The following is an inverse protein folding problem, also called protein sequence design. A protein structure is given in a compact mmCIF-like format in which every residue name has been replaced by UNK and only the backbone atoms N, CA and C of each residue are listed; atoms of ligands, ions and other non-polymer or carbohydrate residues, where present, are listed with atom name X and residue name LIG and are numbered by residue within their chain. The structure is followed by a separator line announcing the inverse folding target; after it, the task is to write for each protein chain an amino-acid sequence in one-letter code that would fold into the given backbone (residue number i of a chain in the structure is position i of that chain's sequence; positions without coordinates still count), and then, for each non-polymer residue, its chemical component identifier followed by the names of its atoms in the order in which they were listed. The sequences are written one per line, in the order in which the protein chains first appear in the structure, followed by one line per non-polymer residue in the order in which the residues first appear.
data_IF_026871457905
#
_entry.id   IF_026871457905
#
_cell.length_a   1.000
_cell.length_b   1.000
_cell.length_c   1.000
_cell.angle_alpha   90.00
_cell.angle_beta   90.00
_cell.angle_gamma   90.00
#
_symmetry.space_group_name_H-M   'P 1'
#
loop_
_entity.id
_entity.type
_entity.pdbx_description
1 polymer ?
#
# COMPACT_ATOMS: atom_id res chain seq x y z
N UNK A 1 2.36 2.77 -7.42
CA UNK A 1 3.28 3.74 -6.15
C UNK A 1 4.67 3.26 -6.25
N UNK A 2 5.41 4.39 -6.58
CA UNK A 2 6.95 4.57 -6.64
C UNK A 2 7.79 3.83 -4.75
N UNK A 3 8.91 3.97 -4.43
CA UNK A 3 9.32 2.74 -3.69
C UNK A 3 9.42 3.83 -2.12
N UNK A 4 9.34 5.17 -2.22
CA UNK A 4 8.87 6.02 -1.46
C UNK A 4 7.50 6.23 -0.75
N UNK A 5 6.70 6.23 -2.03
CA UNK A 5 4.97 5.96 -1.34
C UNK A 5 4.85 4.92 -1.32
N UNK A 6 5.27 3.61 -1.32
CA UNK A 6 4.45 2.37 -0.76
C UNK A 6 5.37 1.78 0.06
N UNK A 7 6.69 2.04 0.48
CA UNK A 7 6.77 1.78 2.12
C UNK A 7 6.07 2.43 3.03
N UNK A 8 6.04 3.43 3.49
CA UNK A 8 4.77 3.74 4.17
C UNK A 8 3.58 3.28 4.34
N UNK A 9 2.97 3.11 3.49
CA UNK A 9 1.90 2.63 3.03
C UNK A 9 2.04 0.82 3.72
N UNK A 10 2.89 0.04 3.40
CA UNK A 10 3.09 -1.22 3.51
C UNK A 10 2.91 -1.46 5.21
N UNK A 11 3.86 0.02 5.39
CA UNK A 11 4.38 -0.28 6.91
C UNK A 11 3.02 0.11 8.06
N UNK A 12 2.16 0.91 7.34
CA UNK A 12 0.77 1.46 8.38
C UNK A 12 0.29 -0.26 8.70
N UNK A 13 -0.40 -0.48 7.09
CA UNK A 13 -1.16 -1.95 7.23
C UNK A 13 -0.89 -3.03 7.67
N UNK A 14 0.97 -3.14 7.97
CA UNK A 14 1.38 -4.00 8.69
C UNK A 14 1.47 -4.12 10.15
N UNK A 15 1.09 -2.69 10.58
CA UNK A 15 0.96 -2.62 11.93
C UNK A 15 -0.41 -2.52 12.26
N UNK A 16 -1.55 -2.44 11.71
CA UNK A 16 -2.87 -2.71 11.48
C UNK A 16 -3.34 -4.68 11.22
N UNK A 17 -2.06 -5.15 11.27
CA UNK A 17 -2.56 -6.52 11.14
C UNK A 17 -3.48 -6.80 9.74
N UNK A 18 -2.96 -6.71 8.81
CA UNK A 18 -3.54 -6.89 7.18
C UNK A 18 -2.92 -8.08 6.82
N UNK A 19 -3.30 -8.60 6.05
CA UNK A 19 -2.45 -9.77 5.26
C UNK A 19 -2.09 -9.09 3.65
N UNK A 20 -0.94 -8.54 3.56
CA UNK A 20 0.02 -8.40 2.55
C UNK A 20 0.82 -10.10 1.58
N UNK A 21 -0.57 -10.04 0.66
CA UNK A 21 -0.29 -11.23 -0.17
C UNK A 21 0.68 -11.12 -1.13
N UNK A 22 0.85 -9.84 -2.13
CA UNK A 22 2.19 -9.56 -2.97
C UNK A 22 2.68 -8.37 -3.34
N UNK A 23 3.92 -8.12 -3.31
CA UNK A 23 4.17 -6.86 -3.63
C UNK A 23 5.25 -7.51 -5.00
N UNK A 24 5.26 -6.04 -6.15
CA UNK A 24 5.97 -6.92 -7.39
C UNK A 24 5.75 -6.05 -8.08
N UNK A 25 6.65 -5.81 -8.93
CA UNK A 25 6.88 -4.69 -10.21
C UNK A 25 6.05 -5.64 -11.07
N UNK A 26 5.45 -4.94 -12.22
CA UNK A 26 4.64 -5.46 -13.68
C UNK A 26 5.62 -5.78 -14.63
N UNK A 27 6.34 -4.73 -15.20
CA UNK A 27 7.34 -3.68 -15.59
C UNK A 27 8.72 -3.96 -15.74
N UNK A 28 9.61 -4.58 -16.27
CA UNK A 28 11.23 -4.46 -15.61
C UNK A 28 11.69 -3.40 -16.42
N UNK A 29 11.24 -2.42 -17.05
CA UNK A 29 12.21 -1.20 -17.27
C UNK A 29 11.09 0.14 -17.43
N UNK A 30 10.34 0.18 -16.77
CA UNK A 30 9.11 1.43 -16.27
C UNK A 30 10.12 2.22 -15.64
N UNK A 31 10.19 3.71 -16.05
CA UNK A 31 10.31 4.91 -15.17
C UNK A 31 9.80 6.02 -15.11
N UNK A 32 9.07 5.94 -13.94
CA UNK A 32 10.05 5.31 -12.75
C UNK A 32 9.70 3.51 -12.21
N UNK A 33 10.07 2.63 -11.73
CA UNK A 33 9.77 1.40 -11.34
C UNK A 33 8.40 1.86 -10.18
N UNK A 34 7.09 1.62 -10.95
CA UNK A 34 5.72 1.08 -10.44
C UNK A 34 5.79 -0.24 -9.28
N UNK A 35 5.27 -0.55 -8.15
CA UNK A 35 5.05 -1.38 -7.17
C UNK A 35 3.43 -1.23 -7.02
N UNK A 36 3.05 -2.71 -6.94
CA UNK A 36 1.62 -3.30 -6.96
C UNK A 36 1.83 -4.15 -5.82
N UNK A 37 0.29 -3.56 -5.11
CA UNK A 37 0.41 -4.89 -4.28
C UNK A 37 -1.24 -5.78 -3.89
N UNK A 38 -1.08 -6.80 -3.26
CA UNK A 38 -2.54 -7.17 -3.02
C UNK A 38 -3.35 -7.30 -1.59
N UNK A 39 -3.74 -6.81 -0.71
CA UNK A 39 -4.08 -6.93 0.65
C UNK A 39 -5.51 -7.18 0.81
N UNK A 40 -5.46 -8.18 1.86
CA UNK A 40 -6.48 -8.22 2.45
C UNK A 40 -6.52 -8.22 4.10
N UNK A 41 -7.86 -7.62 4.16
CA UNK A 41 -8.12 -7.18 5.87
C UNK A 41 -9.51 -7.65 6.07
N UNK A 42 -9.98 -8.55 7.37
CA UNK A 42 -11.05 -8.67 8.26
C UNK A 42 -11.64 -8.20 9.37
N UNK A 43 -12.54 -7.40 9.26
CA UNK A 43 -13.48 -6.18 10.23
C UNK A 43 -14.48 -5.41 9.94
N UNK A 44 -15.14 -4.61 10.46
CA UNK A 44 -15.89 -4.07 9.54
C UNK A 44 -15.92 -3.22 8.33
N UNK A 45 -16.95 -3.17 7.71
CA UNK A 45 -16.94 -2.47 6.63
C UNK A 45 -15.93 -1.33 6.01
N UNK A 46 -16.13 -0.47 6.74
CA UNK A 46 -15.38 0.84 7.28
C UNK A 46 -13.96 1.09 7.42
N UNK A 47 -13.50 -0.48 8.00
CA UNK A 47 -11.91 -0.41 8.45
C UNK A 47 -10.95 -0.38 7.51
N UNK A 48 -11.82 -1.10 7.05
CA UNK A 48 -10.42 -1.17 5.53
C UNK A 48 -10.17 -0.26 4.41
N UNK A 49 -11.51 0.62 4.35
CA UNK A 49 -11.68 1.96 3.46
C UNK A 49 -10.89 3.04 4.64
N UNK A 50 -10.76 3.45 5.69
CA UNK A 50 -9.96 4.16 6.64
C UNK A 50 -8.93 4.07 6.35
N UNK A 51 -8.41 2.51 7.00
CA UNK A 51 -6.90 2.45 6.64
C UNK A 51 -6.03 2.55 5.51
N UNK A 52 -6.85 2.36 4.69
CA UNK A 52 -6.21 2.68 3.15
C UNK A 52 -6.16 4.14 3.21
N UNK A 53 -6.92 5.11 3.40
CA UNK A 53 -6.72 6.56 3.26
C UNK A 53 -5.54 7.18 4.48
N UNK A 54 -5.62 6.49 5.51
CA UNK A 54 -4.51 6.89 6.07
C UNK A 54 -3.26 6.37 5.70
N UNK A 55 -2.96 5.32 5.45
CA UNK A 55 -1.64 4.89 4.41
C UNK A 55 -1.75 5.50 3.28
N UNK A 56 -2.04 6.09 2.24
CA UNK A 56 -1.91 6.96 1.32
C UNK A 56 -2.17 8.44 1.79
N UNK A 57 -2.37 8.69 2.68
CA UNK A 57 -2.16 9.97 3.49
C UNK A 57 -0.94 10.99 2.99
N UNK A 58 0.41 10.12 3.43
CA UNK A 58 1.45 10.43 3.29
C UNK A 58 2.44 10.71 1.78
N UNK A 59 1.66 9.97 0.62
CA UNK A 59 1.87 9.79 -0.48
C UNK A 59 0.94 11.13 -1.23
N UNK A 60 1.48 11.86 -2.41
CA UNK A 60 1.56 13.02 -3.08
C UNK A 60 1.34 14.10 -1.48
N UNK A 61 2.18 14.12 -0.77
CA UNK A 61 2.09 15.21 0.16
C UNK A 61 3.35 16.34 -0.35
N UNK A 62 3.70 16.24 -1.66
CA UNK A 62 4.53 17.04 -2.77
C UNK A 62 3.69 18.01 -3.39
#
# INVERSE_FOLDING_TARGET
MIASEINPVVATVRGQRWHVGCLYDQETDEQPQLHYSHMLNVGGAYAPAAAVREGVAPTNAG
#
